data_IF_214633356070
#
_entry.id   IF_214633356070
#
_cell.length_a   1.000
_cell.length_b   1.000
_cell.length_c   1.000
_cell.angle_alpha   90.00
_cell.angle_beta   90.00
_cell.angle_gamma   90.00
#
_symmetry.space_group_name_H-M   'P 1'
#
loop_
_entity.id
_entity.type
_entity.pdbx_description
1 polymer ?
#
# COMPACT_ATOMS: atom_id res chain seq x y z
N UNK A 1 -2.54 -13.94 11.71
CA UNK A 1 -1.24 -13.19 12.38
C UNK A 1 -1.67 -12.25 13.49
N UNK A 2 -1.90 -12.05 14.56
CA UNK A 2 -2.67 -11.17 15.64
C UNK A 2 -1.67 -9.67 14.89
N UNK A 3 -2.34 -8.69 15.26
CA UNK A 3 -2.37 -7.42 14.44
C UNK A 3 -0.40 -6.75 14.62
N UNK A 4 0.05 -7.12 15.44
CA UNK A 4 1.54 -6.69 16.26
C UNK A 4 2.41 -7.63 15.02
N UNK A 5 1.84 -8.93 14.69
CA UNK A 5 2.79 -9.78 14.05
C UNK A 5 2.37 -9.65 12.69
N UNK A 6 1.14 -8.79 12.29
CA UNK A 6 1.09 -8.60 11.01
C UNK A 6 1.89 -7.48 10.78
N UNK A 7 1.96 -6.65 11.79
CA UNK A 7 2.87 -5.43 11.04
C UNK A 7 4.23 -6.01 10.77
N UNK A 8 4.93 -6.04 11.84
CA UNK A 8 6.43 -6.80 11.66
C UNK A 8 6.58 -7.75 11.15
N UNK A 9 5.63 -8.41 10.89
CA UNK A 9 6.20 -9.22 9.58
C UNK A 9 6.02 -8.42 8.08
N UNK A 10 4.98 -7.69 7.87
CA UNK A 10 4.84 -6.94 6.32
C UNK A 10 5.86 -6.04 6.67
N UNK A 11 6.03 -5.52 6.92
CA UNK A 11 7.70 -4.13 7.13
C UNK A 11 9.10 -4.96 6.72
N UNK A 12 8.80 -5.95 7.41
CA UNK A 12 10.30 -7.38 7.02
C UNK A 12 9.85 -7.48 5.49
N UNK A 13 8.89 -8.17 4.97
CA UNK A 13 8.31 -8.70 3.75
C UNK A 13 8.69 -7.04 2.73
N UNK A 14 8.35 -6.42 3.04
CA UNK A 14 8.47 -4.44 2.08
C UNK A 14 10.07 -4.54 1.54
N UNK A 15 10.90 -4.52 3.15
CA UNK A 15 12.31 -4.65 3.34
C UNK A 15 13.34 -5.27 2.20
N UNK A 16 12.66 -6.83 1.82
CA UNK A 16 13.19 -7.79 1.06
C UNK A 16 13.01 -7.34 -0.45
N UNK A 17 11.76 -7.06 -0.63
CA UNK A 17 11.70 -6.43 -2.13
C UNK A 17 11.74 -5.27 -2.62
N UNK A 18 12.54 -4.38 -1.66
CA UNK A 18 12.89 -2.75 -2.48
C UNK A 18 12.31 -2.11 -1.10
N UNK A 19 11.67 -2.35 -0.29
CA UNK A 19 11.40 -1.10 0.41
C UNK A 19 9.41 -1.02 0.47
N UNK A 20 9.40 -0.07 1.97
CA UNK A 20 7.84 -0.02 2.07
C UNK A 20 7.47 0.74 1.16
N UNK A 21 8.00 1.66 0.21
CA UNK A 21 7.85 2.09 -1.21
C UNK A 21 6.87 1.42 -2.02
N UNK A 22 7.22 0.38 -2.47
CA UNK A 22 6.98 -0.38 -3.16
C UNK A 22 5.20 -1.74 -2.01
N UNK A 23 5.29 -1.42 -1.01
CA UNK A 23 4.15 -2.13 -0.34
C UNK A 23 3.04 -1.45 -0.69
N UNK A 24 1.72 -1.75 -0.92
CA UNK A 24 0.31 -1.51 -1.03
C UNK A 24 -0.10 -2.41 0.27
N UNK A 25 -1.45 -1.30 0.54
CA UNK A 25 -2.07 -2.18 1.64
C UNK A 25 -3.75 -1.74 1.29
N UNK A 26 -4.34 -2.95 1.62
CA UNK A 26 -5.91 -2.69 1.53
C UNK A 26 -6.85 -3.57 2.92
N UNK A 27 -7.15 -2.52 3.94
CA UNK A 27 -8.10 -2.88 4.88
C UNK A 27 -9.58 -3.19 4.46
N UNK A 28 -9.97 -4.54 4.71
CA UNK A 28 -10.98 -4.89 4.54
C UNK A 28 -12.29 -5.31 5.58
N UNK A 29 -13.49 -4.64 5.43
CA UNK A 29 -14.60 -4.60 6.75
C UNK A 29 -15.71 -5.46 5.99
N UNK A 30 -16.40 -5.82 6.24
CA UNK A 30 -17.61 -6.07 6.22
C UNK A 30 -18.78 -5.21 4.92
N UNK A 31 -18.50 -4.00 5.00
CA UNK A 31 -19.56 -3.01 4.39
C UNK A 31 -18.92 -2.36 3.47
N UNK A 32 -17.67 -2.25 3.86
CA UNK A 32 -16.20 -1.30 3.09
C UNK A 32 -15.01 -1.96 3.14
N UNK A 33 -14.33 -1.43 2.85
CA UNK A 33 -13.06 -1.13 2.39
C UNK A 33 -12.47 -0.14 2.20
N UNK A 34 -10.93 0.40 2.64
CA UNK A 34 -10.05 1.66 2.36
C UNK A 34 -8.61 0.77 1.73
N UNK A 35 -8.12 1.74 1.44
CA UNK A 35 -6.93 1.32 0.51
C UNK A 35 -5.40 2.35 1.00
N UNK A 36 -4.63 1.62 1.25
CA UNK A 36 -3.09 3.36 1.86
C UNK A 36 -1.96 2.42 0.94
N UNK A 37 -1.11 2.92 1.42
CA UNK A 37 0.00 2.59 1.56
C UNK A 37 0.78 2.53 2.85
N UNK A 38 1.41 1.11 2.87
CA UNK A 38 2.00 0.74 3.63
C UNK A 38 3.01 1.50 4.48
N UNK A 39 3.90 2.23 4.09
CA UNK A 39 4.31 3.55 4.16
C UNK A 39 4.07 4.39 5.18
N UNK A 40 4.80 4.99 6.30
CA UNK A 40 4.47 6.23 7.03
C UNK A 40 4.90 7.62 6.10
N UNK A 41 4.29 8.63 6.84
CA UNK A 41 4.62 9.93 6.14
C UNK A 41 5.81 10.36 5.60
N UNK A 42 6.95 9.98 6.24
CA UNK A 42 8.41 10.34 5.73
C UNK A 42 8.64 11.45 5.79
N UNK A 43 8.29 12.33 7.32
CA UNK A 43 8.66 13.71 7.37
C UNK A 43 10.31 14.12 6.89
N UNK A 44 11.04 13.40 7.27
CA UNK A 44 12.90 13.62 6.86
C UNK A 44 12.51 14.18 5.45
N UNK A 45 11.96 13.41 4.30
CA UNK A 45 11.24 13.79 2.58
C UNK A 45 10.28 14.31 2.01
N UNK A 46 9.79 14.95 2.99
CA UNK A 46 8.17 15.77 2.24
C UNK A 46 8.81 17.03 2.11
N UNK A 47 7.90 17.34 0.95
CA UNK A 47 7.95 18.41 0.09
C UNK A 47 9.49 18.77 -0.68
N UNK A 48 10.47 17.67 -0.67
CA UNK A 48 11.38 17.14 -1.48
C UNK A 48 11.09 16.28 -3.04
N UNK A 49 9.77 16.27 -2.84
CA UNK A 49 9.74 15.33 -4.59
C UNK A 49 10.69 14.97 -5.16
N UNK A 50 10.87 13.84 -3.71
CA UNK A 50 11.67 12.27 -4.02
C UNK A 50 10.82 11.47 -3.68
N UNK A 51 9.68 11.21 -3.15
CA UNK A 51 8.76 10.40 -2.90
C UNK A 51 8.48 9.31 -3.86
N UNK A 52 8.89 7.62 -3.65
CA UNK A 52 8.38 6.81 -4.11
C UNK A 52 6.88 6.75 -4.32
N UNK A 53 6.23 7.01 -5.34
CA UNK A 53 4.52 6.79 -5.13
C UNK A 53 3.69 5.52 -5.36
N UNK A 54 4.79 4.84 -5.41
CA UNK A 54 4.53 3.17 -6.55
C UNK A 54 3.17 2.50 -4.90
N UNK A 55 3.69 2.46 -3.92
CA UNK A 55 2.66 1.72 -2.78
C UNK A 55 1.35 2.44 -3.39
N UNK A 56 1.39 4.05 -3.00
CA UNK A 56 0.18 4.25 -3.28
C UNK A 56 -0.66 4.35 -5.08
N UNK A 57 -0.04 3.99 -5.60
CA UNK A 57 -0.46 3.57 -6.72
C UNK A 57 -1.21 2.76 -6.89
N UNK A 58 -0.19 1.04 -5.96
CA UNK A 58 -0.28 -0.37 -6.57
C UNK A 58 -2.03 -0.32 -4.94
N UNK A 59 -1.87 0.74 -4.21
CA UNK A 59 -3.22 0.72 -3.67
C UNK A 59 -4.49 1.54 -3.80
N UNK A 60 -3.94 1.89 -5.11
CA UNK A 60 -5.17 2.32 -5.65
C UNK A 60 -5.81 1.36 -6.90
N UNK A 61 -4.31 0.77 -7.30
CA UNK A 61 -5.22 -0.57 -8.51
C UNK A 61 -5.90 -1.14 -7.58
N UNK A 62 -5.55 -1.93 -6.45
CA UNK A 62 -6.42 -3.00 -5.41
C UNK A 62 -7.75 -2.27 -5.03
N UNK A 63 -8.11 -1.10 -5.23
CA UNK A 63 -9.27 -0.14 -5.06
C UNK A 63 -10.20 -0.21 -6.14
N UNK A 64 -9.13 -0.22 -7.12
CA UNK A 64 -10.28 -0.53 -8.76
C UNK A 64 -10.76 -1.78 -8.93
N UNK A 65 -9.85 -2.38 -8.41
CA UNK A 65 -10.38 -4.01 -8.56
C UNK A 65 -11.33 -4.52 -7.54
N UNK A 66 -11.53 -3.91 -6.32
CA UNK A 66 -12.33 -3.96 -5.31
C UNK A 66 -13.77 -3.29 -5.84
N UNK A 67 -13.71 -2.52 -6.54
CA UNK A 67 -14.83 -1.79 -6.79
C UNK A 67 -15.49 -2.69 -8.78
N UNK A 68 -14.59 -3.53 -8.59
CA UNK A 68 -14.99 -4.28 -10.00
C UNK A 68 -13.93 -4.16 -11.11
N UNK A 69 -13.66 -2.72 -11.18
CA UNK A 69 -12.49 -2.70 -12.19
C UNK A 69 -11.24 -2.66 -12.52
N UNK A 70 -11.04 -4.28 -12.67
CA UNK A 70 -9.88 -5.21 -12.55
C UNK A 70 -8.97 -5.05 -13.68
N UNK A 71 -9.55 -4.55 -15.54
CA UNK A 71 -8.68 -4.28 -16.22
C UNK A 71 -8.38 -2.90 -16.04
N UNK A 72 -8.96 -1.91 -15.15
CA UNK A 72 -8.47 -0.36 -15.15
C UNK A 72 -7.34 -0.61 -13.58
N UNK A 73 -7.40 -1.61 -12.62
CA UNK A 73 -6.44 -1.84 -12.10
C UNK A 73 -5.13 -2.68 -12.55
N UNK A 74 -5.32 -3.26 -13.55
CA UNK A 74 -4.44 -4.03 -13.95
C UNK A 74 -3.18 -3.12 -14.98
N UNK A 75 -4.03 -2.26 -15.24
CA UNK A 75 -3.64 -1.25 -16.44
C UNK A 75 -2.76 0.16 -15.56
N UNK A 76 -2.97 0.08 -13.90
CA UNK A 76 -2.29 1.13 -13.33
C UNK A 76 -1.47 0.54 -12.77
#
# INVERSE_FOLDING_TARGET
LPNLYGDLFSDAAGGVVGGLGLAPSGCYGRDYAYFESAHGSAPDIAGKNIINPTATIFSAAMMLEYLGYAEAGERL
#
